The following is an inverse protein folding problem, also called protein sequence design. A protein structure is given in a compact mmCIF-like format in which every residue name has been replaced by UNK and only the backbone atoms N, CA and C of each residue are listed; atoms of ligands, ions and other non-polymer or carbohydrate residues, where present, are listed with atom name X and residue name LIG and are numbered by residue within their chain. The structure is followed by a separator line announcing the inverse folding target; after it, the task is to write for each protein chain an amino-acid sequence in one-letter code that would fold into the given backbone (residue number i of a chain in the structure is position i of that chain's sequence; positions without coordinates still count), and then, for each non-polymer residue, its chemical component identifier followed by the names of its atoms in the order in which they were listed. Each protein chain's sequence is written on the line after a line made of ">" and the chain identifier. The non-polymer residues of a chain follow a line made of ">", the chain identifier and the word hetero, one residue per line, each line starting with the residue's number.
data_IF_283363738293
#
_entry.id   IF_283363738293
#
_cell.length_a   1.000
_cell.length_b   1.000
_cell.length_c   1.000
_cell.angle_alpha   90.00
_cell.angle_beta   90.00
_cell.angle_gamma   90.00
#
_symmetry.space_group_name_H-M   'P 1'
#
loop_
_entity.id
_entity.type
_entity.pdbx_description
1 polymer ?
#
# COMPACT_ATOMS: atom_id res chain seq x y z
N UNK A 1 33.48 -16.24 -15.91
CA UNK A 1 32.50 -16.03 -16.95
C UNK A 1 31.28 -16.11 -16.98
N UNK A 2 30.92 -15.08 -16.02
CA UNK A 2 29.43 -15.42 -15.41
C UNK A 2 28.43 -14.49 -16.59
N UNK A 3 27.64 -15.69 -17.06
CA UNK A 3 26.18 -15.35 -17.95
C UNK A 3 25.43 -14.56 -17.26
N UNK A 4 25.17 -13.52 -17.94
CA UNK A 4 23.92 -12.67 -17.57
C UNK A 4 22.46 -13.33 -17.89
N UNK A 5 21.89 -13.54 -17.62
CA UNK A 5 20.19 -13.71 -17.96
C UNK A 5 19.26 -12.76 -18.58
N UNK A 6 19.02 -13.35 -19.41
CA UNK A 6 17.79 -12.24 -20.38
C UNK A 6 16.67 -11.72 -19.56
N UNK A 7 16.19 -10.37 -19.60
CA UNK A 7 15.12 -10.09 -18.89
C UNK A 7 14.00 -10.50 -20.27
N UNK A 8 13.04 -11.04 -19.57
CA UNK A 8 12.08 -11.37 -19.99
C UNK A 8 10.74 -10.21 -19.89
N UNK A 9 10.25 -9.82 -20.82
CA UNK A 9 9.56 -8.69 -21.11
C UNK A 9 8.09 -9.26 -20.53
N UNK A 10 7.78 -8.28 -19.51
CA UNK A 10 6.03 -8.50 -19.40
C UNK A 10 5.51 -8.95 -20.16
N UNK A 11 5.11 -8.69 -21.22
CA UNK A 11 4.33 -8.88 -22.15
C UNK A 11 4.58 -11.00 -23.01
N UNK A 12 6.19 -10.97 -22.76
CA UNK A 12 6.56 -12.12 -23.09
C UNK A 12 5.90 -12.99 -21.98
N UNK A 13 5.89 -13.28 -21.13
CA UNK A 13 5.85 -13.60 -19.75
C UNK A 13 4.37 -13.84 -19.48
N UNK A 14 3.26 -13.17 -19.88
CA UNK A 14 1.89 -13.26 -20.11
C UNK A 14 1.22 -14.38 -21.52
N UNK A 15 2.33 -13.48 -22.47
CA UNK A 15 1.96 -14.41 -23.85
C UNK A 15 2.21 -16.25 -23.28
N UNK A 16 3.46 -16.40 -22.77
CA UNK A 16 4.26 -17.82 -22.44
C UNK A 16 3.02 -18.49 -21.08
N UNK A 17 2.57 -17.75 -20.51
CA UNK A 17 1.50 -18.15 -19.32
C UNK A 17 0.11 -18.56 -20.08
N UNK A 18 -0.06 -17.59 -20.73
CA UNK A 18 -1.29 -18.03 -21.61
C UNK A 18 -1.22 -19.27 -22.27
N UNK A 19 -0.28 -19.53 -22.67
CA UNK A 19 0.04 -20.53 -23.52
C UNK A 19 0.00 -22.42 -22.75
N UNK A 20 0.32 -21.56 -21.62
CA UNK A 20 0.50 -23.17 -19.89
C UNK A 20 -1.30 -23.22 -19.74
N UNK A 21 -1.92 -21.94 -19.98
CA UNK A 21 -3.34 -22.64 -18.90
C UNK A 21 -3.73 -23.46 -19.92
N UNK A 22 -3.61 -23.96 -20.86
CA UNK A 22 -4.54 -25.12 -22.11
C UNK A 22 -3.97 -26.77 -20.97
N UNK A 23 -2.99 -27.21 -20.14
CA UNK A 23 -2.70 -27.99 -19.19
C UNK A 23 -3.12 -27.81 -17.77
N UNK A 24 -3.71 -26.63 -17.46
CA UNK A 24 -4.60 -25.99 -16.23
C UNK A 24 -5.72 -26.58 -16.17
N UNK A 25 -6.15 -26.93 -17.22
CA UNK A 25 -8.10 -27.47 -17.00
C UNK A 25 -7.97 -29.31 -16.79
N UNK A 26 -6.83 -29.58 -16.98
CA UNK A 26 -6.83 -31.02 -16.44
C UNK A 26 -6.87 -30.71 -14.21
N UNK A 27 -5.94 -30.07 -13.82
CA UNK A 27 -6.12 -29.68 -12.20
C UNK A 27 -7.36 -29.53 -12.22
N UNK A 28 -8.23 -29.27 -12.78
CA UNK A 28 -9.59 -29.18 -11.79
C UNK A 28 -10.40 -30.23 -11.43
N UNK A 29 -9.71 -31.48 -12.06
CA UNK A 29 -10.31 -32.81 -11.85
C UNK A 29 -9.64 -33.57 -10.24
N UNK A 30 -8.74 -32.86 -9.74
CA UNK A 30 -7.81 -33.22 -8.79
C UNK A 30 -8.25 -32.48 -7.42
N UNK A 31 -8.97 -31.69 -7.45
CA UNK A 31 -10.00 -31.11 -5.84
C UNK A 31 -8.64 -30.31 -5.30
N UNK A 32 -7.77 -29.73 -5.85
CA UNK A 32 -6.90 -28.56 -5.00
C UNK A 32 -7.87 -27.49 -5.84
N UNK A 33 -7.95 -27.02 -4.18
CA UNK A 33 -8.83 -25.58 -4.06
C UNK A 33 -7.92 -24.24 -4.56
N UNK A 34 -8.34 -24.30 -6.17
CA UNK A 34 -8.00 -22.71 -6.74
C UNK A 34 -8.08 -21.94 -6.03
N UNK A 35 -7.26 -20.94 -5.92
CA UNK A 35 -7.10 -19.52 -4.98
C UNK A 35 -8.63 -18.76 -5.62
N UNK A 36 -9.16 -17.85 -4.99
CA UNK A 36 -10.76 -18.08 -5.34
C UNK A 36 -9.72 -16.73 -5.87
N UNK A 37 -9.69 -16.89 -6.94
CA UNK A 37 -9.36 -15.54 -8.34
C UNK A 37 -10.76 -14.97 -8.23
N UNK A 38 -11.05 -13.69 -7.82
CA UNK A 38 -12.94 -13.00 -7.49
C UNK A 38 -13.37 -13.38 -8.74
N UNK A 39 -14.63 -14.25 -8.87
CA UNK A 39 -15.37 -14.74 -10.51
C UNK A 39 -16.23 -13.14 -9.84
N UNK A 40 -15.11 -11.65 -10.50
CA UNK A 40 -15.53 -10.57 -10.65
C UNK A 40 -16.84 -11.07 -11.70
N UNK A 41 -17.87 -10.79 -11.35
CA UNK A 41 -19.28 -10.25 -12.01
C UNK A 41 -18.89 -9.81 -14.04
N UNK A 42 -19.25 -10.45 -14.62
CA UNK A 42 -18.56 -10.27 -15.77
C UNK A 42 -19.12 -8.92 -16.13
N UNK A 43 -19.10 -7.67 -15.45
CA UNK A 43 -19.28 -6.42 -15.90
C UNK A 43 -18.71 -5.77 -16.68
N UNK A 44 -19.07 -4.95 -17.22
CA UNK A 44 -17.72 -3.85 -17.84
C UNK A 44 -16.97 -3.36 -16.70
N UNK A 45 -15.41 -2.98 -17.15
CA UNK A 45 -14.83 -2.50 -16.36
C UNK A 45 -15.21 -0.84 -16.15
N UNK A 46 -14.63 -0.54 -14.41
CA UNK A 46 -15.35 0.38 -14.13
C UNK A 46 -15.09 2.01 -15.22
N UNK A 47 -14.08 1.50 -15.45
CA UNK A 47 -13.23 2.99 -16.59
C UNK A 47 -14.16 2.53 -17.80
N UNK A 48 -14.66 1.91 -18.16
CA UNK A 48 -15.57 1.71 -19.59
C UNK A 48 -16.97 1.80 -19.09
N UNK A 49 -17.13 1.87 -18.06
CA UNK A 49 -18.70 2.13 -17.62
C UNK A 49 -19.43 1.41 -16.79
N UNK A 50 -18.78 0.30 -16.27
CA UNK A 50 -19.47 -0.47 -15.48
C UNK A 50 -19.43 -0.10 -13.75
N UNK A 51 -19.50 -0.98 -12.85
CA UNK A 51 -19.57 -0.37 -11.37
C UNK A 51 -18.33 -0.34 -10.82
N UNK A 52 -18.11 0.55 -10.15
CA UNK A 52 -16.74 0.57 -9.28
C UNK A 52 -16.49 -0.09 -8.31
N UNK A 53 -15.57 -0.55 -8.17
CA UNK A 53 -14.74 -1.77 -6.69
C UNK A 53 -15.15 -0.91 -5.40
N UNK A 54 -15.33 -0.29 -5.32
CA UNK A 54 -15.24 0.68 -4.58
C UNK A 54 -16.32 2.04 -4.66
N UNK A 55 -17.27 2.04 -4.25
CA UNK A 55 -18.20 2.66 -4.15
C UNK A 55 -17.95 4.06 -3.63
N UNK A 56 -17.77 4.09 -2.35
CA UNK A 56 -17.13 5.22 -1.32
C UNK A 56 -15.83 5.83 -2.20
N UNK A 57 -16.10 6.96 -1.46
CA UNK A 57 -14.78 8.14 -1.72
C UNK A 57 -13.85 7.74 -0.85
N UNK A 58 -12.36 7.71 -1.33
CA UNK A 58 -11.08 7.37 -0.52
C UNK A 58 -10.97 8.17 0.48
N UNK A 59 -10.55 8.00 1.58
CA UNK A 59 -10.11 9.44 2.42
C UNK A 59 -8.86 9.87 2.11
N UNK A 60 -9.41 11.85 2.49
CA UNK A 60 -8.18 12.22 2.02
C UNK A 60 -6.83 11.96 3.02
N UNK A 61 -5.40 12.11 2.05
CA UNK A 61 -4.71 12.16 3.03
C UNK A 61 -3.24 13.12 2.76
N UNK A 62 -2.77 14.06 3.58
CA UNK A 62 -2.95 13.81 4.97
C UNK A 62 -3.83 14.24 6.30
N UNK A 63 -4.33 13.44 6.82
CA UNK A 63 -5.63 14.53 7.84
C UNK A 63 -4.89 15.27 8.69
N UNK A 64 -5.59 16.58 7.81
CA UNK A 64 -5.39 18.11 8.05
C UNK A 64 -5.97 18.27 9.56
N UNK A 65 -6.08 17.30 10.76
CA UNK A 65 -6.83 17.55 11.92
C UNK A 65 -6.13 18.86 12.22
N UNK A 66 -7.17 19.88 12.84
CA UNK A 66 -7.19 21.11 14.19
C UNK A 66 -6.19 20.99 15.45
N UNK A 67 -6.44 19.90 15.77
CA UNK A 67 -4.79 19.47 16.58
C UNK A 67 -3.64 19.62 16.29
N UNK A 68 -3.72 19.12 15.07
CA UNK A 68 -1.99 19.37 14.29
C UNK A 68 -1.80 20.79 13.72
N UNK A 69 -2.85 21.94 13.43
CA UNK A 69 -2.29 23.25 12.80
C UNK A 69 -2.14 23.79 14.62
N UNK A 70 -2.85 23.55 15.89
CA UNK A 70 -2.51 23.93 16.83
C UNK A 70 -1.31 23.78 17.61
N UNK A 71 -1.22 22.47 17.48
CA UNK A 71 0.92 21.87 17.55
C UNK A 71 1.96 22.81 17.02
N UNK A 72 1.20 23.13 15.54
CA UNK A 72 2.43 23.39 14.79
C UNK A 72 1.94 24.97 15.53
N UNK A 73 1.65 25.78 15.59
CA UNK A 73 1.17 27.22 15.88
C UNK A 73 2.29 26.86 17.03
N UNK A 74 1.79 26.30 18.40
CA UNK A 74 2.69 26.69 19.18
C UNK A 74 4.21 26.11 19.08
N UNK A 75 4.81 25.57 18.57
CA UNK A 75 6.14 24.93 18.40
C UNK A 75 6.25 26.96 17.39
N UNK A 76 5.67 27.16 16.45
CA UNK A 76 6.27 28.56 15.92
C UNK A 76 6.24 29.47 17.19
N UNK A 77 5.13 29.52 17.86
CA UNK A 77 5.38 30.57 18.78
C UNK A 77 6.36 30.49 19.71
N UNK A 78 7.06 29.40 20.21
CA UNK A 78 7.81 29.06 21.20
C UNK A 78 9.13 29.07 20.51
N UNK A 79 9.52 29.74 19.36
CA UNK A 79 10.85 29.43 18.59
C UNK A 79 12.19 28.81 19.00
N UNK A 80 11.26 27.52 19.44
CA UNK A 80 11.83 26.44 19.75
C UNK A 80 11.55 25.46 18.47
N UNK A 81 12.14 25.39 17.26
CA UNK A 81 12.31 25.11 16.19
C UNK A 81 13.08 23.78 15.71
N UNK A 82 14.44 23.69 16.98
CA UNK A 82 15.79 22.63 16.62
C UNK A 82 15.36 21.53 18.08
N UNK A 83 16.24 20.00 17.60
CA UNK A 83 16.25 19.83 18.62
C UNK A 83 16.78 19.78 20.13
N UNK A 84 17.54 20.95 20.03
CA UNK A 84 19.25 21.45 20.69
C UNK A 84 18.14 22.28 21.87
N UNK A 85 17.16 22.82 21.26
CA UNK A 85 16.56 23.89 22.46
C UNK A 85 16.94 23.64 23.75
N UNK A 86 17.30 24.87 24.28
CA UNK A 86 17.79 24.81 25.61
C UNK A 86 16.36 24.40 26.88
N UNK A 87 15.66 24.35 26.05
CA UNK A 87 14.39 24.21 27.33
C UNK A 87 13.32 23.36 26.45
N UNK A 88 12.53 22.57 26.89
CA UNK A 88 11.58 21.72 26.25
C UNK A 88 11.27 21.50 24.88
N UNK A 89 11.82 20.03 24.23
CA UNK A 89 11.19 19.95 22.58
C UNK A 89 10.51 19.04 22.25
N UNK A 90 9.57 19.06 22.23
CA UNK A 90 8.33 18.37 20.90
C UNK A 90 9.39 17.34 20.44
N UNK A 91 10.45 16.98 19.93
CA UNK A 91 10.57 15.92 19.15
C UNK A 91 11.30 14.87 20.10
N UNK A 92 11.65 15.32 21.53
CA UNK A 92 12.46 14.37 22.31
C UNK A 92 10.66 13.71 22.78
N UNK A 93 10.04 14.88 23.09
CA UNK A 93 8.73 13.84 23.67
C UNK A 93 8.09 12.89 22.74
N UNK A 94 7.91 13.62 21.43
CA UNK A 94 7.73 12.26 20.12
C UNK A 94 8.67 11.01 20.20
N UNK A 95 9.65 11.16 20.38
CA UNK A 95 10.97 9.89 20.61
C UNK A 95 10.46 9.40 21.73
N UNK A 96 9.82 9.56 22.72
CA UNK A 96 9.49 8.97 24.16
C UNK A 96 8.62 8.56 23.93
N UNK A 97 7.33 8.90 23.14
CA UNK A 97 5.68 8.63 23.21
C UNK A 97 6.39 7.25 22.28
N UNK A 98 6.78 7.71 20.79
CA UNK A 98 7.43 6.48 19.96
C UNK A 98 7.97 5.19 20.20
N UNK A 99 8.98 5.37 21.39
CA UNK A 99 9.64 4.34 21.67
C UNK A 99 8.72 3.48 22.56
N UNK A 100 7.42 3.97 23.12
CA UNK A 100 6.86 3.53 24.41
C UNK A 100 6.01 2.25 23.10
N UNK A 101 6.21 2.83 21.67
CA UNK A 101 4.73 1.91 21.27
C UNK A 101 5.12 0.22 21.15
N UNK A 102 4.16 -0.89 21.61
CA UNK A 102 4.47 -1.91 21.36
C UNK A 102 4.71 -2.31 19.91
N UNK A 103 6.17 -3.19 19.60
CA UNK A 103 6.29 -3.38 17.98
C UNK A 103 5.29 -4.57 17.90
N UNK A 104 4.35 -4.26 17.02
CA UNK A 104 3.65 -5.62 16.17
C UNK A 104 4.98 -6.45 15.86
N UNK A 105 4.95 -7.88 16.60
CA UNK A 105 6.09 -8.83 16.27
C UNK A 105 5.31 -9.50 15.91
#
# INVERSE_FOLDING_TARGET
>A
MSKRSKSESRRSFLTKSAAGMVGASFVSATGVSTPLIASGTSGKPAMLGGEKVFKDKWPSWPDGSQAAEDMLKDVLYSRRWTRISRTGNRVIEFEKKWACIPKKT
#
